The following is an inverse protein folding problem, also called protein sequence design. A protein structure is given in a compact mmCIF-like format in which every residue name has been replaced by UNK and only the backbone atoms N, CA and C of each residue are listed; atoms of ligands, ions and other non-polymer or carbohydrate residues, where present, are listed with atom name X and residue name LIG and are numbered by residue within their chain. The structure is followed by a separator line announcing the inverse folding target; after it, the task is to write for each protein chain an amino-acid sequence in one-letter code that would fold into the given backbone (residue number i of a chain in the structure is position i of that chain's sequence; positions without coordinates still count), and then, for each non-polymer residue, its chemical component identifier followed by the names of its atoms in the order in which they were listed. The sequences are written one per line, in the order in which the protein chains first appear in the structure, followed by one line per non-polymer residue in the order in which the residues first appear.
data_IF_495023743792
#
_entry.id   IF_495023743792
#
_cell.length_a   1.000
_cell.length_b   1.000
_cell.length_c   1.000
_cell.angle_alpha   90.00
_cell.angle_beta   90.00
_cell.angle_gamma   90.00
#
_symmetry.space_group_name_H-M   'P 1'
#
loop_
_entity.id
_entity.type
_entity.pdbx_description
1 polymer ?
#
# COMPACT_ATOMS: atom_id res chain seq x y z
N UNK A 1 -11.38 -0.94 -23.84
CA UNK A 1 -12.44 -0.57 -22.83
C UNK A 1 -11.83 -0.83 -21.73
N UNK A 2 -11.76 -2.66 -21.69
CA UNK A 2 -11.34 -3.64 -20.01
C UNK A 2 -9.67 -2.78 -19.95
N UNK A 3 -8.83 -2.95 -21.14
CA UNK A 3 -7.49 -2.66 -20.75
C UNK A 3 -7.29 -1.72 -20.50
N UNK A 4 -8.00 -0.57 -20.45
CA UNK A 4 -8.08 1.08 -20.03
C UNK A 4 -8.49 1.09 -18.55
N UNK A 5 -9.56 0.34 -18.11
CA UNK A 5 -10.16 0.09 -16.85
C UNK A 5 -8.43 -0.64 -16.14
N UNK A 6 -8.02 -1.80 -15.72
CA UNK A 6 -6.79 -2.15 -15.55
C UNK A 6 -5.56 -1.33 -15.89
N UNK A 7 -5.88 -0.59 -16.31
CA UNK A 7 -4.37 0.51 -16.63
C UNK A 7 -4.67 1.87 -15.70
N UNK A 8 -5.73 2.32 -15.66
CA UNK A 8 -6.62 3.40 -14.85
C UNK A 8 -6.62 2.68 -12.96
N UNK A 9 -6.37 1.46 -12.92
CA UNK A 9 -6.43 0.96 -11.56
C UNK A 9 -4.77 0.76 -11.54
N UNK A 10 -3.92 0.45 -12.23
CA UNK A 10 -2.79 0.10 -12.05
C UNK A 10 -1.47 1.10 -11.87
N UNK A 11 -2.02 2.78 -12.64
CA UNK A 11 -2.33 4.02 -12.48
C UNK A 11 -2.21 4.45 -10.93
N UNK A 12 -3.71 4.18 -10.28
CA UNK A 12 -4.23 4.77 -8.86
C UNK A 12 -3.22 3.86 -7.69
N UNK A 13 -2.99 2.29 -8.05
CA UNK A 13 -2.57 1.73 -7.74
C UNK A 13 -0.78 2.33 -7.56
N UNK A 14 -0.26 2.50 -8.48
CA UNK A 14 1.26 3.40 -8.50
C UNK A 14 1.37 4.30 -7.85
N UNK A 15 -0.23 5.43 -8.05
CA UNK A 15 -0.05 6.35 -7.17
C UNK A 15 0.17 6.82 -5.88
N UNK A 16 -0.40 5.67 -5.11
CA UNK A 16 -0.84 5.47 -3.61
C UNK A 16 0.65 4.80 -3.34
N UNK A 17 1.04 3.32 -3.71
CA UNK A 17 2.59 3.50 -3.71
C UNK A 17 3.37 4.32 -3.42
N UNK A 18 3.75 4.84 -4.71
CA UNK A 18 4.53 5.70 -4.70
C UNK A 18 4.43 7.21 -3.80
N UNK A 19 2.77 7.56 -4.04
CA UNK A 19 2.71 8.89 -2.90
C UNK A 19 2.44 8.52 -1.49
N UNK A 20 2.50 7.30 -0.76
CA UNK A 20 2.76 6.73 0.12
C UNK A 20 4.30 6.92 0.89
N UNK A 21 5.03 6.22 -0.25
CA UNK A 21 6.68 6.58 -0.10
C UNK A 21 7.23 7.63 -0.26
N UNK A 22 6.68 8.86 -0.96
CA UNK A 22 7.02 10.02 -1.08
C UNK A 22 7.07 11.02 0.48
N UNK A 23 5.31 10.39 0.94
CA UNK A 23 5.23 11.51 1.95
C UNK A 23 5.83 10.90 3.17
N UNK A 24 6.28 9.27 3.27
CA UNK A 24 7.39 8.82 4.47
C UNK A 24 8.94 9.39 4.14
N UNK A 25 9.78 9.86 2.51
CA UNK A 25 10.36 10.71 2.46
C UNK A 25 10.49 12.05 2.61
N UNK A 26 9.42 12.81 2.89
CA UNK A 26 9.11 13.97 3.43
C UNK A 26 9.33 14.03 4.65
N UNK A 27 8.78 12.98 6.03
CA UNK A 27 8.64 12.79 6.74
C UNK A 27 7.07 13.56 7.34
N UNK A 28 6.32 13.19 6.26
CA UNK A 28 5.02 13.55 7.03
C UNK A 28 4.09 12.33 7.30
N UNK A 29 4.89 11.20 7.09
CA UNK A 29 4.17 10.29 7.75
C UNK A 29 5.33 9.11 8.02
N UNK A 30 4.76 8.42 9.08
CA UNK A 30 5.83 7.50 9.91
C UNK A 30 5.62 6.29 9.40
N UNK A 31 6.68 5.13 9.44
CA UNK A 31 6.17 3.66 8.97
C UNK A 31 4.99 2.95 10.25
N UNK A 32 5.40 3.89 11.01
CA UNK A 32 4.26 2.75 11.88
C UNK A 32 2.78 3.51 11.78
N UNK A 33 2.79 4.69 10.99
CA UNK A 33 1.35 5.55 10.96
C UNK A 33 0.51 4.60 9.70
N UNK A 34 -0.76 4.51 10.88
CA UNK A 34 -2.04 4.16 9.99
C UNK A 34 -2.48 4.09 8.55
N UNK A 35 -2.04 5.79 8.36
CA UNK A 35 -2.23 6.18 7.03
C UNK A 35 -1.24 5.62 5.91
N UNK A 36 0.08 5.39 6.13
CA UNK A 36 1.36 5.06 5.57
C UNK A 36 1.09 3.73 5.06
N UNK A 37 0.80 2.79 5.96
CA UNK A 37 0.39 1.82 5.81
C UNK A 37 -0.98 1.16 5.23
N UNK A 38 -1.61 2.07 5.09
CA UNK A 38 -2.57 1.69 3.93
C UNK A 38 -3.27 2.30 3.06
N UNK A 39 -2.49 3.38 2.25
CA UNK A 39 -1.80 3.67 1.40
C UNK A 39 -0.82 2.87 0.59
N UNK A 40 -0.01 2.83 1.29
CA UNK A 40 0.67 1.18 0.75
C UNK A 40 0.40 -0.12 0.33
N UNK A 41 -0.62 -0.65 1.37
CA UNK A 41 -1.25 -1.84 1.59
C UNK A 41 -2.52 -1.55 -0.19
N UNK A 42 -3.18 -0.23 0.10
CA UNK A 42 -4.18 -0.51 -0.74
C UNK A 42 -3.96 0.03 -2.32
N UNK A 43 -2.68 0.27 -2.38
CA UNK A 43 -1.89 0.87 -3.50
C UNK A 43 -1.13 -0.50 -4.15
N UNK A 44 -0.92 -1.51 -3.63
CA UNK A 44 -0.21 -2.55 -3.88
C UNK A 44 -0.96 -3.62 -4.57
N UNK A 45 -2.69 -3.37 -3.40
CA UNK A 45 -3.22 -4.40 -4.08
C UNK A 45 -4.00 -4.27 -5.34
N UNK A 46 -3.99 -2.82 -5.74
CA UNK A 46 -4.43 -2.60 -7.02
C UNK A 46 -3.57 -2.59 -8.10
N UNK A 47 -2.05 -2.17 -7.75
CA UNK A 47 -1.32 -3.18 -8.77
C UNK A 47 -1.43 -4.63 -8.98
N UNK A 48 -1.50 -5.78 -7.86
CA UNK A 48 -1.93 -7.28 -8.10
C UNK A 48 -3.06 -7.04 -9.34
N UNK A 49 -4.57 -6.40 -8.95
CA UNK A 49 -5.41 -6.43 -10.05
C UNK A 49 -4.80 -6.25 -11.58
N UNK A 50 -4.17 -4.84 -11.23
CA UNK A 50 -3.51 -4.69 -12.70
C UNK A 50 -2.72 -5.87 -13.49
N UNK A 51 -1.91 -6.40 -12.96
CA UNK A 51 -1.28 -7.61 -13.51
C UNK A 51 -1.61 -8.32 -13.40
N UNK A 52 -3.01 -9.10 -13.23
CA UNK A 52 -4.11 -9.66 -13.23
C UNK A 52 -4.63 -10.04 -15.31
N UNK A 53 -3.96 -8.75 -15.51
CA UNK A 53 -4.29 -8.37 -16.97
C UNK A 53 -3.02 -8.16 -17.82
N UNK A 54 -2.01 -7.63 -17.33
CA UNK A 54 -0.90 -7.36 -17.86
C UNK A 54 0.10 -7.74 -17.18
N UNK A 55 0.44 -9.58 -17.08
CA UNK A 55 1.14 -9.85 -16.22
C UNK A 55 2.74 -9.74 -15.97
N UNK A 56 3.30 -9.21 -14.89
CA UNK A 56 5.00 -8.99 -14.93
C UNK A 56 5.33 -9.39 -13.61
N UNK A 57 6.24 -10.58 -13.55
CA UNK A 57 6.58 -11.30 -12.27
C UNK A 57 7.33 -9.99 -11.17
N UNK A 58 8.21 -9.46 -11.85
CA UNK A 58 9.11 -9.01 -11.23
C UNK A 58 8.29 -8.05 -10.28
N UNK A 59 7.53 -7.14 -11.05
CA UNK A 59 6.13 -6.52 -10.38
C UNK A 59 5.50 -6.79 -9.62
N UNK A 60 4.76 -8.52 -9.77
CA UNK A 60 3.99 -9.15 -8.59
C UNK A 60 4.20 -9.37 -7.43
N UNK A 61 6.12 -10.00 -7.71
CA UNK A 61 6.74 -9.71 -6.56
C UNK A 61 6.85 -9.16 -5.45
N UNK A 62 7.26 -7.77 -6.03
CA UNK A 62 7.77 -6.51 -5.42
C UNK A 62 6.23 -5.94 -4.40
N UNK A 63 5.05 -6.03 -5.35
CA UNK A 63 3.57 -6.39 -4.55
C UNK A 63 3.36 -6.55 -3.45
N UNK A 64 3.92 -8.38 -3.42
CA UNK A 64 3.43 -8.96 -2.23
C UNK A 64 4.46 -8.62 -1.16
N UNK A 65 5.75 -8.26 -1.66
CA UNK A 65 6.57 -7.73 -0.33
C UNK A 65 6.20 -6.23 0.37
N UNK A 66 5.77 -5.50 -0.12
CA UNK A 66 4.60 -4.16 0.30
C UNK A 66 3.52 -4.43 1.13
N UNK A 67 2.36 -5.52 0.79
CA UNK A 67 1.82 -6.17 0.86
C UNK A 67 2.18 -6.49 2.53
N UNK A 68 3.05 -7.63 3.05
CA UNK A 68 3.59 -8.06 4.18
C UNK A 68 4.29 -7.17 4.63
N UNK A 69 5.05 -5.96 4.35
CA UNK A 69 5.23 -4.53 4.89
C UNK A 69 4.31 -4.01 5.52
N UNK A 70 3.45 -3.48 5.13
CA UNK A 70 2.07 -3.04 5.44
C UNK A 70 1.43 -3.44 6.44
N UNK A 71 1.33 -5.02 6.34
CA UNK A 71 0.75 -5.82 6.83
C UNK A 71 1.29 -5.83 8.73
N UNK A 72 2.69 -6.00 8.63
CA UNK A 72 3.31 -6.05 9.38
C UNK A 72 2.79 -4.70 10.18
N UNK A 73 3.20 -3.38 9.72
CA UNK A 73 2.85 -2.04 9.98
C UNK A 73 1.79 -2.27 10.67
N UNK A 74 0.69 -2.38 9.70
CA UNK A 74 -0.36 -2.49 10.59
C UNK A 74 -0.87 -3.55 11.99
N UNK A 75 -0.20 -4.60 12.04
CA UNK A 75 -0.28 -5.47 13.01
C UNK A 75 0.21 -4.58 14.18
N UNK A 76 1.32 -3.95 13.88
CA UNK A 76 2.31 -3.17 15.15
C UNK A 76 1.36 -2.29 15.28
N UNK A 77 0.80 -1.47 14.80
CA UNK A 77 0.15 0.01 15.43
C UNK A 77 -1.18 -0.76 15.63
N UNK A 78 -1.74 -1.74 15.52
CA UNK A 78 -3.79 -2.02 16.42
C UNK A 78 -2.44 -2.78 17.84
N UNK A 79 -1.68 -3.81 17.57
CA UNK A 79 -1.09 -3.82 18.92
C UNK A 79 -0.12 -3.22 19.92
N UNK A 80 0.41 -1.85 19.29
CA UNK A 80 1.08 -0.32 20.13
C UNK A 80 0.17 0.21 20.58
N UNK A 81 -1.39 0.31 20.13
CA UNK A 81 -2.38 0.98 20.75
C UNK A 81 -2.41 0.32 22.21
N UNK A 82 -2.30 1.72 23.17
CA UNK A 82 -2.61 1.71 24.42
C UNK A 82 -4.46 1.65 24.02
N UNK A 83 -5.50 0.40 24.73
CA UNK A 83 -6.69 0.39 24.69
C UNK A 83 -6.97 1.55 25.52
N UNK A 84 -7.33 2.51 24.59
CA UNK A 84 -8.52 3.32 25.09
C UNK A 84 -7.73 4.21 26.39
N UNK A 85 -7.05 5.57 26.66
CA UNK A 85 -7.62 5.83 27.45
C UNK A 85 -8.70 6.93 27.47
N UNK A 86 -9.65 6.13 27.98
CA UNK A 86 -11.28 6.16 28.70
C UNK A 86 -10.60 7.50 29.78
N UNK A 87 -10.89 8.90 30.08
CA UNK A 87 -11.14 9.78 30.91
C UNK A 87 -12.18 10.45 30.15
#
# INVERSE_FOLDING_TARGET
MIALLFDIVGMSGTFLVVGSFFLLQLNKVSPKSLTYNLMNLSGAILLLISLCYNFNLASFVIEIFWIAASLIGLYKYFKDKPVVAKA
#
